data_IF_127116951245
#
_entry.id   IF_127116951245
#
_cell.length_a   1.000
_cell.length_b   1.000
_cell.length_c   1.000
_cell.angle_alpha   90.00
_cell.angle_beta   90.00
_cell.angle_gamma   90.00
#
_symmetry.space_group_name_H-M   'P 1'
#
loop_
_entity.id
_entity.type
_entity.pdbx_description
1 polymer ?
#
# COMPACT_ATOMS: atom_id res chain seq x y z
N UNK A 1 17.34 9.64 -11.77
CA UNK A 1 17.20 8.64 -10.68
C UNK A 1 16.36 7.96 -9.70
N UNK A 2 16.05 9.03 -9.24
CA UNK A 2 15.24 8.63 -7.41
C UNK A 2 13.66 7.63 -8.38
N UNK A 3 13.07 8.33 -10.23
CA UNK A 3 12.12 7.95 -10.77
C UNK A 3 12.57 6.20 -10.95
N UNK A 4 13.83 5.97 -11.40
CA UNK A 4 14.07 4.82 -11.61
C UNK A 4 14.29 4.16 -10.58
N UNK A 5 14.57 4.40 -9.47
CA UNK A 5 14.52 3.47 -8.33
C UNK A 5 12.90 3.21 -7.83
N UNK A 6 12.28 3.95 -7.94
CA UNK A 6 11.06 3.91 -7.57
C UNK A 6 9.91 3.34 -8.58
N UNK A 7 10.48 2.90 -9.89
CA UNK A 7 9.54 2.13 -10.26
C UNK A 7 10.24 0.48 -10.89
N UNK A 8 11.87 0.64 -10.66
CA UNK A 8 12.41 -0.55 -9.47
C UNK A 8 11.49 -1.22 -9.17
N UNK A 9 11.32 -0.64 -7.72
CA UNK A 9 10.83 -1.15 -6.39
C UNK A 9 9.78 -1.45 -6.80
N UNK A 10 8.34 -0.67 -6.99
CA UNK A 10 7.18 -1.07 -7.88
C UNK A 10 7.38 -2.12 -8.78
N UNK A 11 8.45 -2.46 -9.71
CA UNK A 11 8.04 -3.84 -10.52
C UNK A 11 8.41 -4.75 -9.83
N UNK A 12 9.35 -4.37 -8.97
CA UNK A 12 9.88 -5.58 -7.86
C UNK A 12 9.02 -5.86 -6.96
N UNK A 13 8.22 -5.06 -6.45
CA UNK A 13 7.00 -5.91 -5.47
C UNK A 13 5.76 -6.40 -6.14
N UNK A 14 5.02 -5.57 -7.63
CA UNK A 14 4.36 -6.93 -7.93
C UNK A 14 4.94 -8.06 -8.28
N UNK A 15 6.01 -8.37 -8.78
CA UNK A 15 7.06 -9.80 -8.90
C UNK A 15 6.37 -10.20 -8.17
N UNK A 16 7.04 -10.26 -6.72
CA UNK A 16 6.42 -10.77 -5.35
C UNK A 16 5.25 -11.05 -5.46
N UNK A 17 4.38 -9.94 -5.57
CA UNK A 17 2.75 -9.92 -5.31
C UNK A 17 2.43 -10.97 -6.33
N UNK A 18 2.55 -11.05 -7.21
CA UNK A 18 1.87 -12.33 -8.27
C UNK A 18 2.64 -13.81 -7.90
N UNK A 19 4.10 -13.79 -7.81
CA UNK A 19 4.71 -14.90 -7.78
C UNK A 19 3.89 -16.05 -6.71
N UNK A 20 4.91 -15.24 -5.51
CA UNK A 20 5.03 -15.38 -4.37
C UNK A 20 3.71 -15.24 -3.18
N UNK A 21 3.17 -14.51 -3.36
CA UNK A 21 1.72 -14.35 -2.36
C UNK A 21 0.72 -15.38 -2.86
N UNK A 22 0.58 -15.85 -3.95
CA UNK A 22 -0.43 -16.71 -3.96
C UNK A 22 -0.22 -18.37 -3.21
N UNK A 23 1.42 -18.45 -3.13
CA UNK A 23 1.66 -19.68 -1.98
C UNK A 23 1.07 -19.44 -0.30
N UNK A 24 1.22 -18.13 -0.05
CA UNK A 24 1.04 -17.48 1.01
C UNK A 24 -0.44 -17.19 1.29
N UNK A 25 -1.59 -17.26 0.14
CA UNK A 25 -2.63 -17.03 0.43
C UNK A 25 -3.87 -17.71 1.97
N UNK A 26 -3.96 -17.03 2.83
CA UNK A 26 -4.71 -17.46 4.20
C UNK A 26 -6.12 -17.29 3.68
N UNK A 27 -7.08 -18.45 3.50
CA UNK A 27 -8.54 -18.24 3.34
C UNK A 27 -8.76 -17.46 2.05
N UNK A 28 -7.88 -17.40 1.41
CA UNK A 28 -8.16 -16.88 -0.11
C UNK A 28 -7.97 -15.24 -0.35
N UNK A 29 -7.06 -14.97 0.58
CA UNK A 29 -6.42 -13.47 1.28
C UNK A 29 -5.13 -13.43 1.32
N UNK A 30 -4.81 -12.91 -0.26
CA UNK A 30 -3.22 -12.85 -0.19
C UNK A 30 -2.84 -10.94 0.25
N UNK A 31 -1.86 -10.73 1.36
CA UNK A 31 -1.70 -9.77 1.44
C UNK A 31 -1.45 -8.50 0.42
N UNK A 32 -1.81 -7.15 0.47
CA UNK A 32 -1.46 -6.18 -0.85
C UNK A 32 -0.09 -5.47 -0.54
N UNK A 33 0.91 -5.70 -1.29
CA UNK A 33 2.20 -5.14 -0.92
C UNK A 33 2.35 -3.57 -2.01
N UNK A 34 1.47 -3.26 -2.65
CA UNK A 34 0.85 -2.46 -3.56
C UNK A 34 0.38 -1.09 -2.42
N UNK A 35 -0.54 -1.46 -1.50
CA UNK A 35 -1.37 -0.71 -0.90
C UNK A 35 -0.06 -0.51 0.66
N UNK A 36 1.15 -1.67 1.03
CA UNK A 36 1.62 -1.22 2.27
C UNK A 36 2.85 -0.22 1.55
N UNK A 37 3.18 -0.35 0.47
CA UNK A 37 4.16 0.49 -0.19
C UNK A 37 3.25 2.26 -0.53
N UNK A 38 2.15 1.87 -0.85
CA UNK A 38 1.04 3.36 -1.07
C UNK A 38 1.03 4.23 0.15
N UNK A 39 1.31 3.39 1.43
CA UNK A 39 1.49 3.88 2.92
C UNK A 39 2.27 4.12 2.99
N UNK A 40 3.83 3.63 2.56
CA UNK A 40 5.32 3.58 3.29
C UNK A 40 5.51 5.23 2.71
N UNK A 41 5.09 5.77 1.09
CA UNK A 41 5.11 6.74 0.31
C UNK A 41 4.83 7.86 0.80
N UNK A 42 3.52 7.43 1.57
CA UNK A 42 2.43 8.74 1.84
C UNK A 42 3.07 9.26 3.04
N UNK A 43 3.90 8.32 4.54
CA UNK A 43 4.52 8.92 5.19
C UNK A 43 5.65 9.18 5.18
N UNK A 44 6.49 8.96 4.00
CA UNK A 44 7.91 9.44 4.21
C UNK A 44 8.18 10.53 2.94
N UNK A 45 7.45 10.85 1.52
CA UNK A 45 7.25 11.50 1.23
C UNK A 45 6.58 12.89 1.19
N UNK A 46 7.12 14.07 0.62
CA UNK A 46 5.99 15.15 0.62
C UNK A 46 4.48 14.72 0.82
N UNK A 47 3.53 15.54 0.62
CA UNK A 47 2.50 16.06 0.40
C UNK A 47 2.06 15.10 -1.17
N UNK A 48 2.50 16.18 -1.63
CA UNK A 48 2.48 15.80 -3.36
C UNK A 48 3.05 14.37 -3.76
N UNK A 49 4.09 13.90 -3.25
CA UNK A 49 4.45 12.89 -3.81
C UNK A 49 3.89 11.56 -3.06
N UNK A 50 3.63 11.71 -2.13
CA UNK A 50 2.90 11.04 -1.41
C UNK A 50 1.53 9.84 -2.13
N UNK A 51 0.53 11.66 -2.52
CA UNK A 51 -0.35 10.99 -3.38
C UNK A 51 -0.34 10.64 -4.49
N UNK A 52 0.72 11.23 -5.58
CA UNK A 52 1.42 10.80 -6.71
C UNK A 52 1.76 9.38 -6.50
N UNK A 53 2.67 9.08 -5.84
CA UNK A 53 3.00 7.62 -5.50
C UNK A 53 1.88 7.00 -5.53
N UNK A 54 1.02 7.09 -4.59
CA UNK A 54 -0.06 6.46 -4.71
C UNK A 54 -0.99 5.90 -5.65
N UNK A 55 -1.52 6.84 -6.55
CA UNK A 55 -2.34 7.07 -7.78
C UNK A 55 -1.12 6.23 -8.95
N UNK A 56 0.22 6.16 -9.15
CA UNK A 56 1.05 5.28 -9.93
C UNK A 56 1.15 4.11 -9.58
N UNK A 57 0.74 3.65 -8.29
CA UNK A 57 0.67 2.50 -7.85
C UNK A 57 -0.16 1.67 -7.91
N UNK A 58 -1.21 2.56 -7.37
CA UNK A 58 -2.25 1.74 -7.80
C UNK A 58 -3.16 1.65 -9.16
N UNK A 59 -2.63 2.74 -10.16
CA UNK A 59 -2.55 2.52 -11.31
C UNK A 59 -1.98 1.44 -11.97
N UNK A 60 -0.85 1.26 -12.10
CA UNK A 60 -0.28 -0.15 -12.42
C UNK A 60 -0.91 -1.20 -11.91
N UNK A 61 -1.36 -1.41 -10.77
CA UNK A 61 -2.11 -2.58 -10.06
C UNK A 61 -3.18 -2.82 -10.85
N UNK A 62 -3.94 -1.54 -11.17
CA UNK A 62 -5.42 -1.68 -12.20
C UNK A 62 -5.00 -1.94 -13.17
N UNK A 63 -4.03 -1.92 -14.11
CA UNK A 63 -3.71 -2.66 -15.50
C UNK A 63 -3.22 -4.03 -15.49
N UNK A 64 -2.49 -4.56 -14.30
CA UNK A 64 -2.39 -5.68 -14.01
C UNK A 64 -3.20 -6.81 -13.12
N UNK A 65 -3.85 -6.40 -12.70
CA UNK A 65 -5.10 -7.13 -12.22
C UNK A 65 -6.51 -7.50 -12.75
N UNK A 66 -6.67 -7.15 -14.44
CA UNK A 66 -7.79 -6.96 -15.18
C UNK A 66 -9.07 -6.99 -14.33
N UNK A 67 -9.26 -6.28 -13.32
CA UNK A 67 -10.29 -6.19 -12.64
C UNK A 67 -11.02 -4.35 -13.25
N UNK A 68 -12.01 -3.81 -12.29
CA UNK A 68 -12.12 -2.96 -12.78
C UNK A 68 -11.22 -1.67 -12.43
N UNK A 69 -11.26 -1.15 -13.43
CA UNK A 69 -10.15 0.01 -14.00
C UNK A 69 -10.66 1.31 -12.67
N UNK A 70 -9.19 1.71 -11.92
CA UNK A 70 -9.77 2.92 -11.49
C UNK A 70 -9.96 2.35 -9.55
N UNK A 71 -10.53 1.48 -9.63
CA UNK A 71 -10.76 0.94 -7.93
C UNK A 71 -9.35 1.35 -7.08
N UNK A 72 -8.14 0.20 -7.54
CA UNK A 72 -6.57 0.32 -6.85
C UNK A 72 -6.48 1.62 -6.91
N UNK A 73 -6.32 2.62 -8.01
CA UNK A 73 -5.77 3.90 -8.42
C UNK A 73 -6.14 5.13 -7.12
N UNK A 74 -7.63 4.67 -7.03
CA UNK A 74 -8.53 5.49 -6.30
C UNK A 74 -7.92 5.40 -4.79
N UNK A 75 -8.31 3.76 -4.34
CA UNK A 75 -7.81 2.98 -3.09
C UNK A 75 -6.19 3.62 -2.53
N UNK A 76 -5.23 2.89 -3.22
CA UNK A 76 -4.06 3.91 -3.21
C UNK A 76 -3.81 5.74 -2.76
N UNK A 77 -4.47 6.00 -4.09
CA UNK A 77 -4.16 7.32 -3.77
C UNK A 77 -4.91 8.09 -2.94
N UNK A 78 -5.78 8.01 -2.17
CA UNK A 78 -6.55 8.02 -0.97
C UNK A 78 -5.48 7.65 0.17
N UNK A 79 -5.25 6.36 0.22
CA UNK A 79 -4.46 6.27 0.94
C UNK A 79 -3.20 7.18 1.38
N UNK A 80 -2.42 6.92 0.19
CA UNK A 80 -1.20 8.06 -0.04
C UNK A 80 -1.65 9.64 0.42
N UNK A 81 -3.02 10.35 -0.20
CA UNK A 81 -3.21 11.25 0.56
C UNK A 81 -2.98 11.36 1.99
N UNK A 82 -4.06 10.17 2.91
CA UNK A 82 -4.31 10.24 3.82
C UNK A 82 -3.03 10.25 4.69
N UNK A 83 -1.93 9.10 4.71
CA UNK A 83 -0.95 9.23 5.27
C UNK A 83 -0.25 10.34 5.41
N UNK A 84 0.18 11.32 3.93
CA UNK A 84 1.02 12.01 3.75
C UNK A 84 0.33 13.74 4.87
N UNK A 85 -0.62 13.48 5.26
CA UNK A 85 -1.41 14.60 5.72
C UNK A 85 -1.31 14.29 7.46
N UNK A 86 -1.45 12.74 7.48
CA UNK A 86 -1.20 12.19 8.60
C UNK A 86 -0.05 12.66 9.36
N UNK A 87 1.15 12.22 8.92
CA UNK A 87 2.33 12.46 9.19
C UNK A 87 3.02 13.60 10.08
N UNK A 88 2.00 14.57 9.53
CA UNK A 88 2.56 15.91 9.79
C UNK A 88 2.17 16.25 11.61
N UNK A 89 0.93 15.35 11.59
CA UNK A 89 0.47 15.29 12.99
C UNK A 89 0.77 14.38 13.78
N UNK A 90 1.20 12.99 13.34
CA UNK A 90 1.16 11.81 14.16
C UNK A 90 2.96 11.37 13.86
N UNK A 91 3.96 10.91 14.82
CA UNK A 91 5.31 10.74 14.86
C UNK A 91 4.71 9.15 14.35
N UNK A 92 5.37 8.50 12.83
CA UNK A 92 5.29 7.29 12.52
C UNK A 92 6.51 6.37 12.85
N UNK A 93 6.68 6.12 13.92
CA UNK A 93 7.34 5.64 14.71
C UNK A 93 7.36 4.47 15.44
N UNK A 94 7.96 3.65 15.13
CA UNK A 94 7.79 2.34 15.87
C UNK A 94 6.84 0.90 15.22
N UNK A 95 6.79 0.14 15.55
CA UNK A 95 5.71 -1.38 14.93
C UNK A 95 4.61 -0.85 14.92
N UNK A 96 4.04 -0.35 16.81
CA UNK A 96 2.94 -0.46 16.95
C UNK A 96 2.04 0.84 15.86
N UNK A 97 2.29 2.28 15.70
CA UNK A 97 2.06 2.99 15.20
C UNK A 97 1.74 2.21 13.45
N UNK A 98 2.77 2.01 12.99
CA UNK A 98 2.93 1.53 11.42
C UNK A 98 1.97 0.26 11.36
N UNK A 99 1.55 -0.82 12.40
CA UNK A 99 0.60 -1.89 12.50
C UNK A 99 -0.99 -1.14 12.11
N UNK A 100 -0.86 -0.05 12.98
CA UNK A 100 -2.22 0.57 12.81
C UNK A 100 -2.88 1.56 11.92
N UNK A 101 -1.44 2.11 11.07
CA UNK A 101 -1.56 2.72 9.97
C UNK A 101 -1.79 1.62 8.89
N UNK A 102 -0.94 0.50 8.69
CA UNK A 102 -1.48 -0.45 7.88
C UNK A 102 -3.12 -0.68 8.22
N UNK A 103 -2.92 -1.34 8.64
CA UNK A 103 -4.68 -2.06 9.34
C UNK A 103 -5.43 -0.79 9.02
N UNK A 104 -5.50 0.40 8.85
CA UNK A 104 -6.74 1.26 9.17
C UNK A 104 -6.60 1.39 7.73
N UNK A 105 -5.56 1.65 6.54
CA UNK A 105 -5.65 1.54 5.42
C UNK A 105 -5.95 0.26 4.77
N UNK A 106 -5.71 -0.74 4.96
CA UNK A 106 -6.08 -2.09 4.63
C UNK A 106 -8.11 -1.85 4.83
N UNK A 107 -8.70 -1.60 6.04
CA UNK A 107 -10.07 -1.33 5.86
C UNK A 107 -10.10 -0.29 5.00
N UNK A 108 -10.10 0.76 4.68
CA UNK A 108 -10.00 1.71 3.92
C UNK A 108 -10.49 1.54 2.30
N UNK A 109 -9.29 0.38 1.86
CA UNK A 109 -9.35 0.03 0.48
C UNK A 109 -10.56 -1.35 0.88
N UNK A 110 -10.58 -1.64 1.46
CA UNK A 110 -11.48 -3.02 1.43
C UNK A 110 -13.29 -2.62 1.74
N UNK A 111 -13.14 -1.13 2.10
CA UNK A 111 -14.59 -0.32 2.51
C UNK A 111 -14.94 0.20 0.84
N UNK A 112 -13.56 0.53 0.35
CA UNK A 112 -13.66 1.35 -0.99
C UNK A 112 -13.98 0.38 -2.31
N UNK A 113 -13.51 -0.88 -1.99
CA UNK A 113 -13.17 -1.68 -2.99
C UNK A 113 -15.35 -2.56 -3.01
N UNK A 114 -15.56 -2.71 -1.77
CA UNK A 114 -16.75 -2.91 -1.33
C UNK A 114 -17.94 -2.34 -2.17
N UNK A 115 -17.68 -1.06 -1.72
CA UNK A 115 -19.16 0.03 -2.23
C UNK A 115 -18.74 0.15 -3.49
N UNK A 116 -17.44 -0.10 -4.11
CA UNK A 116 -17.60 0.14 -5.54
C UNK A 116 -17.75 -1.00 -6.40
N UNK A 117 -17.92 -1.96 -5.85
CA UNK A 117 -18.36 -3.32 -6.33
C UNK A 117 -19.77 -4.19 -6.11
N UNK A 118 -20.21 -3.66 -5.11
CA UNK A 118 -21.58 -3.69 -4.94
C UNK A 118 -22.11 -2.62 -5.97
N UNK A 119 -22.05 -1.76 -6.03
CA UNK A 119 -22.86 -0.66 -6.75
C UNK A 119 -22.97 -1.28 -8.11
N UNK A 120 -21.42 -1.41 -8.81
CA UNK A 120 -21.29 -2.18 -9.87
C UNK A 120 -22.02 -3.43 -10.54
N UNK A 121 -21.91 -4.58 -9.43
CA UNK A 121 -22.43 -5.84 -9.73
C UNK A 121 -23.52 -6.47 -9.07
N UNK A 122 -24.45 -5.58 -8.62
CA UNK A 122 -25.43 -5.73 -7.46
C UNK A 122 -25.67 -7.38 -6.97
N UNK A 123 -23.97 -7.35 -6.73
CA UNK A 123 -23.92 -9.37 -5.61
C UNK A 123 -24.01 -8.58 -4.45
N UNK A 124 -24.91 -9.42 -4.12
CA UNK A 124 -25.29 -9.51 -2.58
C UNK A 124 -24.34 -9.93 -1.68
N UNK A 125 -22.95 -9.34 -1.25
CA UNK A 125 -22.54 -10.16 -0.48
C UNK A 125 -22.74 -10.31 0.95
N UNK A 126 -22.75 -11.64 1.58
CA UNK A 126 -23.16 -12.04 2.81
C UNK A 126 -22.54 -11.10 3.54
N UNK A 127 -22.70 -9.96 4.18
CA UNK A 127 -22.41 -9.01 5.23
C UNK A 127 -21.68 -9.24 6.24
N UNK A 128 -21.89 -10.18 7.06
CA UNK A 128 -20.69 -11.28 7.87
C UNK A 128 -20.20 -11.85 8.06
N UNK A 129 -19.81 -12.39 6.33
CA UNK A 129 -18.49 -12.92 6.05
C UNK A 129 -17.13 -11.77 5.60
N UNK A 130 -18.20 -10.93 4.99
CA UNK A 130 -17.34 -9.76 4.36
C UNK A 130 -16.75 -9.04 5.41
N UNK A 131 -17.32 -8.59 6.67
CA UNK A 131 -16.63 -8.18 7.58
C UNK A 131 -15.54 -8.67 8.10
N UNK A 132 -15.53 -10.62 8.54
CA UNK A 132 -14.44 -11.01 8.87
C UNK A 132 -13.09 -11.07 7.91
N UNK A 133 -13.72 -11.13 6.65
CA UNK A 133 -12.93 -11.06 5.71
C UNK A 133 -11.52 -9.88 5.30
N UNK A 134 -12.37 -8.59 5.88
CA UNK A 134 -11.94 -7.24 6.10
C UNK A 134 -10.98 -7.03 6.99
N UNK A 135 -10.99 -7.89 7.88
CA UNK A 135 -10.71 -7.64 9.60
C UNK A 135 -9.56 -8.90 8.94
N UNK A 136 -9.41 -10.17 9.05
CA UNK A 136 -8.76 -11.00 8.44
C UNK A 136 -7.58 -10.24 7.50
N UNK A 137 -7.60 -9.76 6.38
CA UNK A 137 -7.25 -8.61 5.16
C UNK A 137 -6.09 -7.67 5.72
N UNK A 138 -6.71 -7.28 6.64
CA UNK A 138 -5.89 -5.90 7.92
C UNK A 138 -4.71 -6.70 8.83
N UNK A 139 -5.09 -7.86 9.59
CA UNK A 139 -4.41 -7.99 10.09
C UNK A 139 -2.96 -8.60 9.42
N UNK A 140 -3.56 -9.19 8.23
CA UNK A 140 -2.35 -9.92 7.42
C UNK A 140 -1.34 -8.76 6.91
N UNK A 141 -2.09 -7.61 6.30
CA UNK A 141 -1.03 -6.16 5.83
C UNK A 141 -0.79 -6.05 6.83
N UNK A 142 -1.17 -5.79 7.72
CA UNK A 142 0.32 -5.62 8.93
C UNK A 142 1.25 -6.35 9.08
N UNK A 143 0.96 -7.55 9.26
CA UNK A 143 2.09 -8.32 9.25
C UNK A 143 3.10 -8.50 8.43
N UNK A 144 2.78 -8.22 6.70
CA UNK A 144 3.19 -8.32 6.19
C UNK A 144 3.85 -6.74 6.25
N UNK A 145 2.89 -5.84 6.31
CA UNK A 145 3.49 -3.71 6.18
C UNK A 145 4.79 -4.39 7.30
N UNK A 146 4.91 -4.51 8.44
CA UNK A 146 5.80 -4.36 9.51
C UNK A 146 7.24 -4.94 8.60
N UNK A 147 7.08 -6.05 8.14
CA UNK A 147 8.73 -6.60 6.88
C UNK A 147 8.89 -5.99 5.98
N UNK A 148 7.97 -5.28 5.06
CA UNK A 148 7.80 -4.35 4.19
C UNK A 148 8.45 -3.35 4.53
N UNK A 149 8.09 -2.48 5.57
CA UNK A 149 8.54 -1.38 5.80
C UNK A 149 10.06 -1.53 6.74
N UNK A 150 10.28 -2.18 7.79
CA UNK A 150 11.55 -2.73 7.70
C UNK A 150 12.62 -2.48 6.59
N UNK A 151 12.27 -3.53 5.68
CA UNK A 151 13.01 -3.53 4.51
C UNK A 151 13.52 -2.41 4.17
N UNK A 152 12.39 -2.16 3.28
CA UNK A 152 12.65 -0.50 2.61
C UNK A 152 13.00 0.93 3.48
N UNK A 153 13.11 0.90 4.73
CA UNK A 153 13.78 1.79 5.74
C UNK A 153 15.43 1.31 5.70
N UNK A 154 15.88 -0.26 5.46
CA UNK A 154 17.19 -0.39 5.48
C UNK A 154 17.78 -0.38 4.43
N UNK A 155 16.76 -0.71 3.61
CA UNK A 155 17.73 -0.42 1.74
C UNK A 155 17.53 1.32 1.69
N UNK A 156 16.86 2.30 2.29
CA UNK A 156 16.47 3.57 1.98
C UNK A 156 17.59 4.13 3.15
N UNK A 157 17.98 3.68 4.25
CA UNK A 157 19.39 3.82 4.96
C UNK A 157 20.90 3.17 4.22
N UNK A 158 20.92 2.75 3.34
CA UNK A 158 22.00 2.22 2.59
C UNK A 158 22.14 2.77 1.44
N UNK A 159 21.37 3.72 1.11
CA UNK A 159 21.42 4.10 -0.33
C UNK A 159 21.97 5.16 0.17
N UNK A 160 21.32 5.79 1.23
CA UNK A 160 21.50 7.28 1.75
C UNK A 160 22.95 7.53 2.34
N UNK A 161 23.77 6.18 2.69
CA UNK A 161 24.98 5.88 3.17
C UNK A 161 25.91 5.69 2.45
N UNK A 162 25.52 5.55 1.41
CA UNK A 162 26.32 5.49 -0.43
C UNK A 162 26.63 6.55 -1.31
N UNK A 163 25.61 7.29 -0.80
CA UNK A 163 24.81 8.40 -2.16
C UNK A 163 24.92 9.30 -1.20
N UNK A 164 26.21 10.52 -0.48
CA UNK A 164 26.16 11.65 0.28
C UNK A 164 25.16 12.99 -0.34
N UNK A 165 24.31 13.01 0.22
CA UNK A 165 23.51 14.33 0.55
C UNK A 165 23.43 15.52 -1.04
N UNK A 166 22.79 14.69 -1.99
CA UNK A 166 22.11 15.78 -3.17
C UNK A 166 21.05 15.07 -3.89
N UNK A 167 20.79 13.28 -3.40
CA UNK A 167 19.89 12.94 -4.74
C UNK A 167 18.47 12.96 -3.51
N UNK A 168 18.44 12.71 -2.54
CA UNK A 168 17.40 12.52 -1.95
C UNK A 168 16.32 13.91 -0.88
N UNK A 169 17.00 14.95 -1.26
CA UNK A 169 15.39 15.71 -0.97
C UNK A 169 14.30 15.34 -1.16
N UNK A 170 13.70 15.36 -0.26
CA UNK A 170 11.97 14.99 -0.31
C UNK A 170 11.79 15.98 -1.13
N UNK A 171 11.14 15.74 -2.22
CA UNK A 171 9.95 16.20 -3.88
C UNK A 171 8.84 16.33 -3.05
#
# INVERSE_FOLDING_TARGET
MILCVFLLVVIGLFSVQTTLLEVFSLWGTTPDLALIFAVYCGAHFQRNGGIGAGIIIGFVQDCLSGGLLGINTLSKGLAGLFFSVLKDKIVVEGFIPISFFIFTASLLDGMIYFVISTSLTAAQAKEGILLIRMFAFGIYNSAAGLLLFYLLDKGRQWINHKIPNQVLRPL
#
